data_IF_759278091453
#
_entry.id   IF_759278091453
#
_cell.length_a   1.000
_cell.length_b   1.000
_cell.length_c   1.000
_cell.angle_alpha   90.00
_cell.angle_beta   90.00
_cell.angle_gamma   90.00
#
_symmetry.space_group_name_H-M   'P 1'
#
loop_
_entity.id
_entity.type
_entity.pdbx_description
1 polymer ?
#
# COMPACT_ATOMS: atom_id res chain seq x y z
N UNK A 1 -14.45 22.83 14.55
CA UNK A 1 -15.07 21.70 14.07
C UNK A 1 -15.29 21.92 12.34
N UNK A 2 -14.31 20.99 11.71
CA UNK A 2 -14.61 20.91 10.26
C UNK A 2 -14.96 20.34 9.67
N UNK A 3 -15.54 20.08 8.97
CA UNK A 3 -16.50 19.08 8.41
C UNK A 3 -16.01 18.56 6.91
N UNK A 4 -15.02 17.75 6.54
CA UNK A 4 -14.23 17.09 5.70
C UNK A 4 -15.19 16.69 4.08
N UNK A 5 -15.60 17.23 3.31
CA UNK A 5 -16.22 16.60 2.10
C UNK A 5 -14.93 15.28 1.44
N UNK A 6 -15.67 14.38 0.31
CA UNK A 6 -15.09 13.66 -0.40
C UNK A 6 -14.12 13.86 -0.82
N UNK A 7 -12.57 13.67 -0.89
CA UNK A 7 -11.48 13.74 -1.55
C UNK A 7 -10.63 15.02 -0.91
N UNK A 8 -10.95 15.73 0.14
CA UNK A 8 -10.46 16.71 0.52
C UNK A 8 -8.71 16.37 0.75
N UNK A 9 -7.99 17.70 -0.09
CA UNK A 9 -6.58 17.75 0.39
C UNK A 9 -6.01 18.70 1.06
N UNK A 10 -5.58 18.67 2.33
CA UNK A 10 -4.95 19.86 2.97
C UNK A 10 -3.66 20.07 2.74
N UNK A 11 -2.95 21.15 2.34
CA UNK A 11 -1.70 21.43 1.79
C UNK A 11 -1.47 22.76 3.34
N UNK A 12 -0.19 22.86 3.50
CA UNK A 12 0.84 23.77 4.35
C UNK A 12 2.51 24.02 3.97
N UNK A 13 2.67 24.70 3.99
CA UNK A 13 4.16 24.76 3.83
C UNK A 13 5.30 24.69 4.44
N UNK A 14 4.67 24.62 5.52
CA UNK A 14 5.48 24.25 6.97
C UNK A 14 5.08 23.04 7.40
N UNK A 15 3.72 23.16 8.70
CA UNK A 15 3.26 22.09 9.41
C UNK A 15 1.43 22.41 9.27
N UNK A 16 1.03 21.01 9.31
CA UNK A 16 -0.07 20.79 9.48
C UNK A 16 -0.65 20.55 11.02
N UNK A 17 -1.74 21.07 11.80
CA UNK A 17 -1.98 20.42 12.97
C UNK A 17 -3.47 20.18 12.85
N UNK A 18 -3.58 18.97 13.34
CA UNK A 18 -5.35 18.62 13.48
C UNK A 18 -6.06 17.59 14.13
N UNK A 19 -6.65 18.07 14.82
CA UNK A 19 -7.35 17.33 16.28
C UNK A 19 -8.97 16.91 15.24
N UNK A 20 -8.94 16.49 13.77
CA UNK A 20 -10.03 16.32 13.45
C UNK A 20 -10.63 15.13 13.08
N UNK A 21 -11.81 14.35 12.97
CA UNK A 21 -12.45 13.42 12.32
C UNK A 21 -12.41 12.79 11.26
N UNK A 22 -12.53 12.28 10.56
CA UNK A 22 -12.26 12.23 9.44
C UNK A 22 -13.64 10.97 8.88
N UNK A 23 -14.52 11.27 8.52
CA UNK A 23 -16.16 10.86 8.47
C UNK A 23 -15.81 9.10 7.79
N UNK A 24 -16.84 8.31 7.53
CA UNK A 24 -16.76 7.47 6.92
C UNK A 24 -16.78 7.24 5.64
N UNK A 25 -16.57 6.38 4.78
CA UNK A 25 -15.94 6.74 3.04
C UNK A 25 -15.67 8.31 2.46
N UNK A 26 -15.31 8.81 3.27
CA UNK A 26 -14.45 9.96 2.86
C UNK A 26 -12.75 9.52 2.89
N UNK A 27 -12.19 10.09 2.04
CA UNK A 27 -10.52 10.04 1.57
C UNK A 27 -10.26 11.47 1.67
N UNK A 28 -9.11 11.91 2.75
CA UNK A 28 -8.41 12.90 3.22
C UNK A 28 -7.18 12.60 2.99
N UNK A 29 -6.44 13.75 2.50
CA UNK A 29 -4.59 13.55 2.67
C UNK A 29 -4.48 15.36 2.66
N UNK A 30 -3.58 14.96 3.61
CA UNK A 30 -2.85 16.06 3.99
C UNK A 30 -1.11 15.66 3.52
N UNK A 31 -0.33 17.00 3.29
CA UNK A 31 0.92 17.47 2.83
C UNK A 31 1.56 18.31 3.43
N UNK A 32 2.44 17.99 4.64
CA UNK A 32 3.25 18.97 5.07
C UNK A 32 3.96 19.44 4.65
N UNK A 33 4.52 20.54 4.52
CA UNK A 33 6.67 20.55 4.12
C UNK A 33 7.39 20.51 5.02
N UNK A 34 7.17 20.46 6.73
CA UNK A 34 7.93 20.26 7.64
C UNK A 34 7.28 18.70 8.23
N UNK A 35 6.56 19.29 8.63
CA UNK A 35 5.65 18.43 9.54
C UNK A 35 3.72 18.06 9.53
N UNK A 36 3.15 17.16 9.48
CA UNK A 36 1.97 16.82 9.68
C UNK A 36 1.84 16.30 11.51
N UNK A 37 1.33 17.01 12.17
CA UNK A 37 0.85 16.77 13.56
C UNK A 37 -0.34 16.58 14.29
N UNK A 38 -0.59 15.48 14.26
CA UNK A 38 -2.11 14.74 14.55
C UNK A 38 -2.05 14.97 15.94
N UNK A 39 -2.88 15.71 16.69
CA UNK A 39 -3.30 15.96 18.41
C UNK A 39 -4.38 15.10 18.72
N UNK A 40 -4.52 14.65 20.33
CA UNK A 40 -5.29 13.78 20.72
C UNK A 40 -6.87 14.50 19.94
N UNK A 41 -7.41 13.59 19.59
CA UNK A 41 -9.05 14.10 19.39
C UNK A 41 -9.32 14.04 17.60
N UNK A 42 -7.83 13.27 16.56
CA UNK A 42 -7.80 13.30 15.41
C UNK A 42 -8.09 11.50 15.79
N UNK A 43 -9.17 10.98 14.42
CA UNK A 43 -9.87 10.07 14.63
C UNK A 43 -10.61 9.59 13.34
N UNK A 44 -9.47 8.87 12.42
CA UNK A 44 -10.49 8.35 10.97
C UNK A 44 -11.26 7.27 11.69
N UNK A 45 -12.30 7.69 11.25
CA UNK A 45 -13.05 6.22 11.82
C UNK A 45 -13.57 5.54 10.32
N UNK A 46 -13.51 3.76 10.53
CA UNK A 46 -13.68 3.14 10.01
C UNK A 46 -14.31 3.08 8.78
N UNK A 47 -13.66 2.65 7.75
CA UNK A 47 -14.32 2.82 6.43
C UNK A 47 -13.93 4.45 5.48
N UNK A 48 -13.13 5.19 6.56
CA UNK A 48 -12.48 5.91 5.93
C UNK A 48 -11.09 6.05 5.60
N UNK A 49 -10.45 6.69 4.33
CA UNK A 49 -8.88 6.52 4.15
C UNK A 49 -8.26 8.05 4.53
N UNK A 50 -7.20 7.55 5.16
CA UNK A 50 -6.58 8.81 5.36
C UNK A 50 -5.17 8.85 4.62
N UNK A 51 -3.86 9.53 4.29
CA UNK A 51 -3.15 9.57 4.19
C UNK A 51 -2.32 11.27 4.57
N UNK A 52 -1.17 11.24 5.22
CA UNK A 52 -0.56 12.10 5.23
C UNK A 52 1.05 11.89 5.75
N UNK A 53 1.85 13.27 4.20
CA UNK A 53 3.16 13.31 3.55
C UNK A 53 3.56 14.29 4.37
N UNK A 54 4.90 14.30 4.53
CA UNK A 54 5.81 15.45 3.87
C UNK A 54 6.26 15.85 2.76
N UNK A 55 6.41 16.79 1.81
CA UNK A 55 6.76 16.67 0.89
C UNK A 55 6.95 18.52 0.84
N UNK A 56 8.09 19.03 0.09
CA UNK A 56 8.26 20.23 -0.14
C UNK A 56 7.34 21.00 -0.78
N UNK A 57 7.24 22.15 -0.48
CA UNK A 57 5.74 22.90 -1.21
C UNK A 57 6.98 23.53 -2.52
N UNK A 58 7.92 23.57 -2.23
CA UNK A 58 8.95 24.96 -3.11
C UNK A 58 9.63 24.74 -4.59
N UNK A 59 9.23 23.21 -4.73
CA UNK A 59 10.01 22.68 -5.80
C UNK A 59 8.62 23.11 -7.28
N UNK A 60 9.13 23.80 -8.37
CA UNK A 60 8.18 24.12 -9.43
C UNK A 60 7.60 22.64 -9.93
N UNK A 61 6.67 22.02 -10.23
CA UNK A 61 5.76 20.60 -10.50
C UNK A 61 4.87 20.43 -9.27
N UNK A 62 5.32 20.98 -8.63
CA UNK A 62 4.30 20.69 -7.20
C UNK A 62 2.69 20.63 -6.80
N UNK A 63 2.35 21.51 -7.71
CA UNK A 63 0.71 21.09 -8.11
C UNK A 63 0.25 19.93 -8.50
N UNK A 64 -0.54 18.95 -8.14
CA UNK A 64 -0.83 17.84 -9.25
C UNK A 64 -2.10 18.68 -9.80
N UNK A 65 -1.31 19.12 -11.41
CA UNK A 65 -2.63 19.12 -12.27
C UNK A 65 -3.43 17.96 -12.53
N UNK A 66 -4.30 17.62 -12.22
CA UNK A 66 -5.00 16.61 -13.00
C UNK A 66 -4.96 16.06 -14.53
N UNK A 67 -3.94 15.26 -15.34
CA UNK A 67 -2.91 14.81 -16.63
C UNK A 67 -4.22 15.10 -17.49
N UNK A 68 -4.07 16.30 -17.95
CA UNK A 68 -4.75 15.76 -19.44
C UNK A 68 -3.34 14.76 -20.68
N UNK A 69 -4.39 14.36 -21.30
CA UNK A 69 -3.31 13.27 -22.10
C UNK A 69 -1.90 13.50 -22.91
N UNK A 70 -1.20 12.95 -22.41
CA UNK A 70 0.08 13.17 -24.07
C UNK A 70 1.54 12.79 -22.97
N UNK A 71 1.65 11.54 -23.30
CA UNK A 71 3.27 11.16 -23.61
C UNK A 71 4.58 11.48 -23.15
N UNK A 72 5.51 10.80 -22.50
CA UNK A 72 6.27 10.16 -21.11
C UNK A 72 7.30 11.03 -21.12
N UNK A 73 7.81 11.57 -19.81
CA UNK A 73 8.99 11.67 -19.70
C UNK A 73 9.56 10.26 -18.72
N UNK A 74 10.61 9.84 -18.36
CA UNK A 74 11.16 9.12 -17.61
C UNK A 74 12.23 9.47 -16.61
N UNK A 75 11.54 9.74 -15.18
CA UNK A 75 12.23 9.48 -14.02
C UNK A 75 11.22 9.30 -12.98
N UNK A 76 10.87 7.78 -12.49
CA UNK A 76 9.80 7.51 -12.19
C UNK A 76 10.44 6.83 -11.03
N UNK A 77 10.98 7.38 -9.98
CA UNK A 77 10.92 6.67 -8.59
C UNK A 77 9.89 5.92 -8.00
N UNK A 78 9.84 5.40 -7.78
CA UNK A 78 8.52 4.36 -7.83
C UNK A 78 7.28 4.58 -6.66
N UNK A 79 6.73 5.66 -6.85
CA UNK A 79 5.46 5.81 -5.65
C UNK A 79 4.89 5.02 -5.54
N UNK A 80 5.24 3.79 -4.08
CA UNK A 80 4.35 2.62 -3.45
C UNK A 80 3.09 4.00 -3.41
N UNK A 81 2.14 3.69 -4.35
CA UNK A 81 0.28 3.68 -4.18
C UNK A 81 0.31 2.11 -3.39
N UNK A 82 0.15 2.75 -2.20
CA UNK A 82 -0.42 1.86 -1.17
C UNK A 82 -1.95 1.46 -2.27
N UNK A 83 -2.26 0.97 -3.29
CA UNK A 83 -3.08 0.32 -4.22
C UNK A 83 -4.06 -0.41 -3.26
N UNK A 84 -5.15 0.42 -2.46
CA UNK A 84 -5.96 -0.72 -1.77
C UNK A 84 -6.19 -1.99 -2.67
N UNK A 85 -6.25 -2.83 -2.18
CA UNK A 85 -6.69 -4.28 -3.06
C UNK A 85 -5.01 -4.45 -3.97
N UNK A 86 -3.94 -4.29 -3.60
CA UNK A 86 -2.93 -4.86 -3.60
C UNK A 86 -2.10 -5.61 -2.70
N UNK A 87 -1.20 -6.48 -3.95
CA UNK A 87 -0.82 -7.75 -2.77
C UNK A 87 0.42 -7.04 -1.91
N UNK A 88 0.49 -7.60 -0.81
CA UNK A 88 1.16 -7.05 0.72
C UNK A 88 1.94 -8.52 1.28
N UNK A 89 3.50 -9.02 1.54
CA UNK A 89 4.19 -9.40 2.14
C UNK A 89 4.65 -8.92 3.00
N UNK A 90 4.58 -9.28 4.24
CA UNK A 90 5.60 -9.05 5.55
C UNK A 90 5.67 -10.08 6.03
N UNK A 91 6.99 -10.38 7.28
CA UNK A 91 8.04 -9.19 6.70
C UNK A 91 8.74 -9.30 5.77
N UNK A 92 9.68 -8.63 5.64
CA UNK A 92 10.46 -8.57 4.65
C UNK A 92 11.82 -7.57 4.73
N UNK A 93 12.65 -8.05 5.22
CA UNK A 93 13.33 -9.31 5.16
C UNK A 93 12.66 -10.22 6.50
N UNK A 94 12.43 -11.84 5.93
CA UNK A 94 11.75 -12.93 6.63
C UNK A 94 12.76 -13.74 7.31
N UNK A 95 12.34 -14.50 8.41
CA UNK A 95 13.67 -15.68 8.52
C UNK A 95 12.98 -17.12 8.98
N UNK A 96 11.37 -17.24 9.56
CA UNK A 96 10.83 -19.01 9.75
C UNK A 96 9.17 -18.52 8.90
N UNK A 97 8.66 -17.31 9.06
CA UNK A 97 7.64 -17.07 8.18
C UNK A 97 7.42 -15.72 7.33
N UNK A 98 6.45 -15.72 6.82
CA UNK A 98 6.20 -14.25 6.45
C UNK A 98 4.62 -14.51 5.81
N UNK A 99 3.93 -13.27 5.94
CA UNK A 99 2.51 -13.50 5.55
C UNK A 99 1.86 -12.60 4.14
N UNK A 100 1.42 -13.45 3.71
CA UNK A 100 0.96 -12.59 2.32
C UNK A 100 -0.66 -12.58 2.61
N UNK A 101 -0.78 -10.52 2.61
CA UNK A 101 -2.19 -10.41 2.11
C UNK A 101 -2.60 -10.08 0.94
N UNK A 102 -3.35 -10.77 0.81
CA UNK A 102 -4.01 -10.68 -0.95
C UNK A 102 -5.24 -9.91 -0.78
N UNK A 103 -5.63 -8.88 -0.20
CA UNK A 103 -6.82 -7.93 -0.45
C UNK A 103 -7.78 -7.86 -1.24
N UNK A 104 -7.48 -8.29 -2.59
CA UNK A 104 -8.52 -8.91 -3.48
C UNK A 104 -8.56 -10.14 -3.85
N UNK A 105 -8.80 -10.89 -3.01
CA UNK A 105 -9.38 -12.37 -2.74
C UNK A 105 -10.56 -11.95 -1.63
N UNK A 106 -11.29 -11.88 -2.26
CA UNK A 106 -12.75 -11.60 -1.66
C UNK A 106 -13.61 -12.66 -0.99
N UNK A 107 -13.99 -12.32 0.31
CA UNK A 107 -14.53 -13.56 0.73
C UNK A 107 -15.25 -14.43 0.02
N UNK A 108 -15.23 -15.88 0.03
CA UNK A 108 -15.66 -17.20 -0.76
C UNK A 108 -15.17 -17.15 -1.90
N UNK A 109 -14.14 -16.98 -2.51
CA UNK A 109 -13.35 -16.62 -3.87
C UNK A 109 -11.91 -17.57 -3.44
N UNK A 110 -11.95 -18.84 -4.02
CA UNK A 110 -10.13 -19.40 -3.92
C UNK A 110 -8.99 -18.46 -5.04
N UNK A 111 -7.99 -18.69 -4.45
CA UNK A 111 -6.79 -17.79 -4.98
C UNK A 111 -6.05 -18.80 -4.65
N UNK A 112 -4.63 -19.15 -5.74
CA UNK A 112 -3.43 -19.92 -5.15
C UNK A 112 -2.55 -18.80 -5.69
N UNK A 113 -1.62 -18.80 -4.55
CA UNK A 113 -0.26 -18.57 -4.17
C UNK A 113 1.33 -19.76 -4.72
N UNK A 114 1.60 -18.80 -5.58
CA UNK A 114 3.13 -19.48 -6.13
C UNK A 114 4.55 -19.07 -5.36
N UNK A 115 4.99 -20.06 -4.99
CA UNK A 115 6.18 -19.34 -4.39
C UNK A 115 7.76 -19.82 -5.27
N UNK A 116 8.13 -18.77 -5.98
CA UNK A 116 9.34 -19.07 -7.04
C UNK A 116 10.81 -18.90 -6.81
N UNK A 117 11.98 -19.31 -6.84
CA UNK A 117 12.89 -19.09 -6.24
C UNK A 117 14.19 -18.08 -7.85
N UNK A 118 15.22 -17.57 -7.43
CA UNK A 118 15.73 -16.65 -7.99
C UNK A 118 15.99 -17.48 -9.64
N UNK A 119 15.94 -18.32 -10.12
CA UNK A 119 16.17 -19.01 -11.27
C UNK A 119 14.62 -19.09 -12.05
N UNK A 120 13.47 -19.15 -11.14
CA UNK A 120 12.17 -19.53 -11.69
C UNK A 120 11.92 -20.50 -11.46
N UNK A 121 12.14 -21.62 -10.63
CA UNK A 121 11.73 -22.48 -10.36
C UNK A 121 10.97 -22.21 -9.57
N UNK A 122 9.71 -23.59 -9.33
CA UNK A 122 8.67 -23.36 -8.10
C UNK A 122 8.99 -24.27 -6.78
N UNK A 123 8.48 -23.19 -6.04
CA UNK A 123 9.00 -23.90 -4.91
C UNK A 123 8.27 -24.15 -3.93
N UNK A 124 7.23 -23.43 -3.85
CA UNK A 124 5.98 -24.29 -2.94
C UNK A 124 4.70 -23.11 -3.86
N UNK A 125 3.69 -23.85 -3.31
CA UNK A 125 2.27 -23.51 -4.46
C UNK A 125 1.07 -23.98 -2.89
N UNK A 126 0.11 -22.75 -2.58
CA UNK A 126 -0.63 -23.31 -1.99
C UNK A 126 -1.89 -22.74 -2.00
N UNK A 127 -3.34 -23.12 -1.83
CA UNK A 127 -4.51 -22.55 -2.00
C UNK A 127 -4.79 -21.73 -1.29
N UNK A 128 -5.60 -20.48 -1.29
CA UNK A 128 -5.25 -19.55 -0.81
C UNK A 128 -7.39 -19.41 -0.40
N UNK A 129 -7.61 -19.32 0.59
CA UNK A 129 -8.87 -19.41 1.42
C UNK A 129 -9.12 -17.94 1.70
N UNK A 130 -8.29 -17.58 1.96
CA UNK A 130 -8.73 -16.12 3.04
C UNK A 130 -7.43 -15.19 2.32
N UNK A 131 -7.97 -13.84 2.31
CA UNK A 131 -6.96 -12.92 2.37
C UNK A 131 -5.46 -12.45 2.55
N UNK A 132 -5.81 -13.15 4.07
CA UNK A 132 -4.26 -13.22 4.80
C UNK A 132 -4.03 -14.73 4.73
N UNK A 133 -3.08 -15.17 4.54
CA UNK A 133 -2.05 -16.33 4.63
C UNK A 133 -0.71 -16.58 5.28
N UNK A 134 -0.18 -17.08 6.21
CA UNK A 134 1.39 -16.78 6.67
C UNK A 134 1.71 -18.64 6.23
N UNK A 135 2.98 -18.14 5.44
CA UNK A 135 3.34 -18.84 4.94
C UNK A 135 4.61 -19.29 5.70
N UNK A 136 5.09 -20.59 6.15
CA UNK A 136 5.89 -21.13 6.59
C UNK A 136 7.21 -21.32 5.43
N UNK A 137 8.31 -21.22 5.74
CA UNK A 137 10.00 -20.45 5.30
C UNK A 137 11.16 -21.24 5.59
N UNK A 138 10.96 -21.51 7.10
CA UNK A 138 11.81 -21.90 7.67
C UNK A 138 13.15 -22.59 7.51
N UNK A 139 13.10 -23.03 6.10
CA UNK A 139 13.68 -23.98 5.40
C UNK A 139 14.57 -23.29 3.89
N UNK A 140 14.29 -21.90 3.74
CA UNK A 140 14.33 -21.14 2.18
C UNK A 140 15.05 -19.90 2.77
N UNK A 141 15.97 -20.08 1.84
CA UNK A 141 17.04 -18.65 1.91
C UNK A 141 17.03 -17.95 0.63
N UNK A 142 17.67 -16.78 0.60
CA UNK A 142 17.72 -16.20 -0.37
C UNK A 142 16.34 -15.17 -1.28
N UNK A 143 16.59 -15.02 -2.47
CA UNK A 143 15.49 -14.36 -3.19
C UNK A 143 14.07 -15.23 -3.49
N UNK A 144 13.41 -14.48 -3.36
CA UNK A 144 11.76 -15.27 -3.99
C UNK A 144 11.13 -14.51 -4.56
N UNK A 145 10.10 -15.03 -5.62
CA UNK A 145 8.71 -14.00 -5.61
C UNK A 145 7.48 -14.95 -5.51
N UNK A 146 6.91 -13.81 -4.92
CA UNK A 146 5.37 -14.51 -4.55
C UNK A 146 4.68 -13.96 -5.05
N UNK A 147 3.42 -15.18 -6.05
CA UNK A 147 2.58 -14.73 -7.06
C UNK A 147 1.33 -15.37 -6.36
N UNK A 148 0.33 -14.35 -6.46
CA UNK A 148 -0.61 -14.56 -5.93
C UNK A 148 -1.88 -14.62 -7.36
N UNK A 149 -2.60 -15.29 -7.43
CA UNK A 149 -3.42 -15.21 -8.58
C UNK A 149 -5.10 -15.25 -7.93
N UNK A 150 -5.93 -15.05 -8.12
CA UNK A 150 -7.66 -14.69 -8.01
C UNK A 150 -8.23 -14.15 -9.36
N UNK A 151 -8.82 -14.88 -9.50
CA UNK A 151 -10.16 -14.46 -10.53
C UNK A 151 -9.80 -13.62 -11.44
N UNK A 152 -8.80 -14.65 -12.10
CA UNK A 152 -8.07 -13.58 -13.47
C UNK A 152 -7.50 -12.18 -13.10
N UNK A 153 -7.41 -12.10 -11.71
CA UNK A 153 -6.29 -11.13 -11.40
C UNK A 153 -4.44 -11.77 -10.83
N UNK A 154 -3.89 -11.54 -11.31
CA UNK A 154 -2.57 -11.99 -10.38
C UNK A 154 -1.83 -10.81 -10.68
N UNK A 155 -1.13 -10.91 -9.15
CA UNK A 155 0.02 -9.90 -8.72
C UNK A 155 1.44 -10.64 -8.13
N UNK A 156 2.25 -10.30 -8.15
CA UNK A 156 3.47 -10.62 -7.86
C UNK A 156 4.45 -9.59 -6.99
N UNK A 157 5.15 -10.15 -6.04
CA UNK A 157 6.20 -9.20 -4.89
C UNK A 157 7.45 -10.26 -4.47
N UNK A 158 8.35 -9.82 -4.72
CA UNK A 158 9.24 -9.81 -4.20
C UNK A 158 9.87 -10.13 -2.73
N UNK A 159 10.12 -11.02 -1.73
CA UNK A 159 10.88 -11.49 -0.71
C UNK A 159 12.15 -11.88 -0.29
N UNK A 160 12.76 -11.29 0.57
CA UNK A 160 14.16 -11.87 1.08
C UNK A 160 13.77 -13.07 2.54
N UNK A 161 14.72 -14.46 2.05
CA UNK A 161 14.38 -15.04 3.93
C UNK A 161 15.37 -15.41 4.04
N UNK A 162 16.09 -15.44 4.75
CA UNK A 162 17.12 -15.46 5.53
C UNK A 162 17.87 -16.65 6.28
#
# INVERSE_FOLDING_TARGET
MGTYSAGTFLEAQASITSEAVVPTALKVNYRGGSEVHLRPGFHAIEGSSFHAFIHPCDMSGNSFRPKSLGVPEANSEEEVLSIVGALQVYPNPASESFTVNAAFIQEHRTGTMRLYGATGELVKTSNLNSPIYQVDATNLRGLFLVVVESGGRQETRKIILQ
#
